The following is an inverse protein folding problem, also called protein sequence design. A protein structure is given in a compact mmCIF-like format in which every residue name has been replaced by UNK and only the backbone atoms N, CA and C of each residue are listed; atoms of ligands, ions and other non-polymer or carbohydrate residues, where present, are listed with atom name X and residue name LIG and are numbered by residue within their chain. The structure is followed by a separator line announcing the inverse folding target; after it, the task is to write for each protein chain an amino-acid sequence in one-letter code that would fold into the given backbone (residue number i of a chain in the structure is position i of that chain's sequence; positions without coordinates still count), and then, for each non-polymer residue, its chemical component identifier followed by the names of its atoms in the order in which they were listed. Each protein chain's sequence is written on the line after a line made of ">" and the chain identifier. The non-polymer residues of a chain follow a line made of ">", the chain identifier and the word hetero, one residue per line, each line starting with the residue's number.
data_IF_049849033090
#
_entry.id   IF_049849033090
#
_cell.length_a   1.000
_cell.length_b   1.000
_cell.length_c   1.000
_cell.angle_alpha   90.00
_cell.angle_beta   90.00
_cell.angle_gamma   90.00
#
_symmetry.space_group_name_H-M   'P 1'
#
loop_
_entity.id
_entity.type
_entity.pdbx_description
1 polymer ?
#
# COMPACT_ATOMS: atom_id res chain seq x y z
N UNK A 1 -54.45 40.71 23.72
CA UNK A 1 -53.50 39.32 23.07
C UNK A 1 -53.70 38.68 22.13
N UNK A 2 -53.46 39.05 20.89
CA UNK A 2 -53.69 38.16 20.11
C UNK A 2 -52.91 36.57 19.87
N UNK A 3 -53.72 35.35 19.65
CA UNK A 3 -53.04 34.15 19.70
C UNK A 3 -52.93 33.61 18.33
N UNK A 4 -51.64 33.91 17.31
CA UNK A 4 -51.57 33.50 16.49
C UNK A 4 -51.55 31.84 16.30
N UNK A 5 -52.51 31.22 15.61
CA UNK A 5 -53.08 30.25 15.40
C UNK A 5 -51.84 29.52 14.04
N UNK A 6 -50.84 29.15 14.26
CA UNK A 6 -50.23 28.08 13.28
C UNK A 6 -51.55 27.40 12.73
N UNK A 7 -51.53 27.71 11.44
CA UNK A 7 -52.46 26.37 10.72
C UNK A 7 -51.35 25.34 10.48
N UNK A 8 -51.38 24.32 10.83
CA UNK A 8 -50.75 22.85 10.79
C UNK A 8 -51.24 21.85 9.67
N UNK A 9 -50.84 22.59 8.63
CA UNK A 9 -50.92 21.55 6.79
C UNK A 9 -50.42 20.28 7.54
N UNK A 10 -50.81 19.41 7.61
CA UNK A 10 -50.41 18.17 7.38
C UNK A 10 -50.17 17.52 6.06
N UNK A 11 -48.84 17.44 6.67
CA UNK A 11 -48.20 16.22 5.06
C UNK A 11 -49.23 15.55 4.46
N UNK A 12 -49.57 15.32 2.99
CA UNK A 12 -50.50 14.30 2.92
C UNK A 12 -49.44 12.98 2.19
N UNK A 13 -50.69 11.64 2.71
CA UNK A 13 -49.89 10.84 2.10
C UNK A 13 -49.14 10.81 0.59
N UNK A 14 -49.98 11.48 -0.28
CA UNK A 14 -49.29 11.02 -1.28
C UNK A 14 -47.49 12.50 -2.00
N UNK A 15 -47.66 13.53 -1.00
CA UNK A 15 -46.80 14.31 -1.02
C UNK A 15 -45.35 12.78 -0.30
N UNK A 16 -45.85 12.43 0.67
CA UNK A 16 -44.74 11.36 1.07
C UNK A 16 -44.52 10.07 0.11
N UNK A 17 -45.24 9.70 -0.59
CA UNK A 17 -45.39 8.82 -1.59
C UNK A 17 -44.69 9.09 -2.75
N UNK A 18 -44.66 10.27 -3.27
CA UNK A 18 -43.73 10.71 -4.36
C UNK A 18 -42.60 10.53 -3.93
N UNK A 19 -42.31 11.32 -2.88
CA UNK A 19 -40.68 11.26 -2.41
C UNK A 19 -39.76 10.48 -1.72
N UNK A 20 -40.38 9.29 -1.28
CA UNK A 20 -39.76 7.78 -1.49
C UNK A 20 -39.60 7.39 -3.03
N UNK A 21 -40.28 7.92 -3.95
CA UNK A 21 -40.09 7.36 -5.58
C UNK A 21 -39.10 7.95 -5.92
N UNK A 22 -38.77 9.17 -5.91
CA UNK A 22 -38.21 9.70 -6.26
C UNK A 22 -36.74 9.90 -5.50
N UNK A 23 -36.63 9.58 -4.16
CA UNK A 23 -35.53 9.30 -3.49
C UNK A 23 -34.87 7.50 -4.28
N UNK A 24 -35.91 6.77 -4.15
CA UNK A 24 -35.54 5.56 -4.76
C UNK A 24 -34.69 5.53 -6.07
N UNK A 25 -35.27 6.61 -6.82
CA UNK A 25 -34.56 6.26 -8.40
C UNK A 25 -33.42 7.11 -8.22
N UNK A 26 -33.00 8.21 -7.46
CA UNK A 26 -31.77 8.94 -7.49
C UNK A 26 -30.34 8.06 -6.32
N UNK A 27 -30.97 7.11 -5.25
CA UNK A 27 -30.54 6.18 -4.82
C UNK A 27 -29.89 4.90 -6.09
N UNK A 28 -31.05 4.29 -7.17
CA UNK A 28 -30.49 3.74 -7.77
C UNK A 28 -29.36 4.03 -8.75
N UNK A 29 -29.48 5.80 -9.49
CA UNK A 29 -28.45 6.12 -10.57
C UNK A 29 -27.07 6.29 -9.41
N UNK A 30 -27.02 6.71 -8.34
CA UNK A 30 -26.00 7.06 -7.68
C UNK A 30 -24.88 5.76 -7.63
N UNK A 31 -25.95 4.68 -6.81
CA UNK A 31 -25.00 3.21 -6.69
C UNK A 31 -24.36 2.87 -8.18
N UNK A 32 -24.93 3.43 -9.38
CA UNK A 32 -23.98 2.98 -11.03
C UNK A 32 -23.35 3.40 -11.08
N UNK A 33 -23.10 5.12 -11.02
CA UNK A 33 -22.07 5.98 -11.16
C UNK A 33 -21.13 5.95 -10.25
N UNK A 34 -21.29 5.45 -9.23
CA UNK A 34 -20.36 5.62 -8.15
C UNK A 34 -20.02 3.99 -7.62
N UNK A 35 -18.52 3.54 -8.52
CA UNK A 35 -18.50 2.18 -8.15
C UNK A 35 -17.49 2.18 -6.90
N UNK A 36 -18.54 1.37 -5.84
CA UNK A 36 -18.01 2.15 -4.44
C UNK A 36 -16.96 0.77 -3.64
N UNK A 37 -16.55 -0.08 -3.96
CA UNK A 37 -15.87 -0.69 -4.22
C UNK A 37 -14.20 -0.45 -5.11
N UNK A 38 -14.77 0.08 -5.90
CA UNK A 38 -12.95 0.91 -6.76
C UNK A 38 -12.97 2.01 -5.94
N UNK A 39 -13.62 2.75 -5.50
CA UNK A 39 -13.21 4.15 -4.67
C UNK A 39 -12.65 3.32 -3.31
N UNK A 40 -13.54 2.06 -2.76
CA UNK A 40 -12.89 1.43 -1.41
C UNK A 40 -11.48 0.96 -2.09
N UNK A 41 -10.87 0.20 -2.49
CA UNK A 41 -9.72 -0.47 -3.29
C UNK A 41 -8.75 0.87 -3.22
N UNK A 42 -9.05 1.97 -3.95
CA UNK A 42 -8.12 3.16 -4.33
C UNK A 42 -7.70 4.13 -3.04
N UNK A 43 -9.07 3.64 -1.57
CA UNK A 43 -8.45 4.12 -0.38
C UNK A 43 -7.59 2.90 0.49
N UNK A 44 -7.74 2.41 0.00
CA UNK A 44 -6.55 1.01 0.85
C UNK A 44 -5.24 1.29 0.11
N UNK A 45 -5.18 1.50 -1.31
CA UNK A 45 -3.98 1.54 -2.12
C UNK A 45 -3.43 2.75 -1.40
N UNK A 46 -4.12 4.21 -0.79
CA UNK A 46 -3.92 4.85 -0.31
C UNK A 46 -2.48 4.54 1.57
N UNK A 47 -3.68 3.85 1.88
CA UNK A 47 -3.07 3.60 3.17
C UNK A 47 -1.60 2.61 2.76
N UNK A 48 -1.97 1.19 1.69
CA UNK A 48 -0.52 0.78 1.48
C UNK A 48 0.35 1.61 0.94
N UNK A 49 0.46 2.55 0.39
CA UNK A 49 1.39 3.73 0.19
C UNK A 49 2.37 4.56 1.04
N UNK A 50 1.07 4.69 2.39
CA UNK A 50 1.48 5.19 3.66
C UNK A 50 2.76 4.43 4.26
N UNK A 51 2.02 3.45 4.17
CA UNK A 51 3.03 2.39 4.91
C UNK A 51 4.25 2.02 4.36
N UNK A 52 4.26 1.78 3.16
CA UNK A 52 5.24 1.98 2.33
C UNK A 52 6.31 2.82 2.86
N UNK A 53 5.92 3.97 2.91
CA UNK A 53 6.32 5.57 3.32
C UNK A 53 6.99 5.41 4.18
N UNK A 54 6.47 4.99 5.87
CA UNK A 54 6.67 4.94 6.70
C UNK A 54 7.55 4.05 6.95
N UNK A 55 7.59 3.00 6.29
CA UNK A 55 8.65 1.75 6.09
C UNK A 55 10.17 1.98 5.36
N UNK A 56 10.15 2.86 4.59
CA UNK A 56 10.84 3.93 3.87
C UNK A 56 11.39 4.48 4.56
N UNK A 57 11.01 5.41 5.43
CA UNK A 57 11.65 6.41 6.43
C UNK A 57 12.68 5.78 7.37
N UNK A 58 12.21 4.47 7.97
CA UNK A 58 12.70 4.12 9.16
C UNK A 58 13.67 2.77 8.12
N UNK A 59 14.00 2.04 7.03
CA UNK A 59 15.04 1.99 6.35
C UNK A 59 15.90 3.22 5.64
N UNK A 60 15.52 4.12 5.32
CA UNK A 60 16.69 5.09 5.22
C UNK A 60 17.32 5.76 6.20
N UNK A 61 16.40 5.81 7.17
CA UNK A 61 17.26 6.20 8.64
C UNK A 61 17.91 5.68 8.70
N UNK A 62 18.47 4.33 8.78
CA UNK A 62 19.02 3.05 9.27
C UNK A 62 20.24 2.93 7.97
N UNK A 63 19.71 2.94 7.15
CA UNK A 63 21.03 3.22 5.77
C UNK A 63 21.91 4.30 6.36
N UNK A 64 21.38 5.61 6.60
CA UNK A 64 22.01 6.95 6.69
C UNK A 64 22.85 6.77 8.25
N UNK A 65 22.54 6.10 8.97
CA UNK A 65 22.87 6.22 10.21
C UNK A 65 24.27 5.10 9.84
N UNK A 66 23.83 4.13 9.56
CA UNK A 66 25.50 3.37 9.27
C UNK A 66 26.62 3.90 8.71
N UNK A 67 28.11 3.24 9.59
CA UNK A 67 29.16 4.34 9.15
C UNK A 67 29.53 4.67 7.84
N UNK A 68 30.00 6.11 7.61
CA UNK A 68 29.84 6.63 6.26
C UNK A 68 30.55 5.24 5.34
N UNK A 69 30.93 4.67 5.34
CA UNK A 69 31.92 3.30 4.84
C UNK A 69 31.52 2.38 4.38
N UNK A 70 30.21 1.64 5.01
CA UNK A 70 30.05 0.70 5.37
C UNK A 70 28.79 0.16 3.74
N UNK A 71 28.51 1.02 2.89
CA UNK A 71 27.65 1.07 1.61
C UNK A 71 26.55 -0.35 2.15
N UNK A 72 26.23 -0.41 3.53
CA UNK A 72 25.36 -1.34 3.74
C UNK A 72 24.13 -0.56 4.03
N UNK A 73 22.94 -1.70 2.89
CA UNK A 73 21.48 -1.43 3.49
C UNK A 73 20.94 -2.48 4.48
N UNK A 74 20.35 -2.08 5.40
CA UNK A 74 19.79 -2.13 7.25
C UNK A 74 19.46 -3.82 6.02
N UNK A 75 20.00 -4.77 7.36
CA UNK A 75 19.52 -6.05 7.94
C UNK A 75 18.23 -6.20 7.94
N UNK A 76 17.74 -7.26 7.74
CA UNK A 76 16.58 -7.38 7.95
C UNK A 76 15.86 -7.68 9.40
N UNK A 77 16.99 -7.55 10.46
CA UNK A 77 16.49 -7.63 11.64
C UNK A 77 16.48 -5.63 12.48
N UNK A 78 17.78 -5.39 11.67
CA UNK A 78 17.56 -3.70 11.65
C UNK A 78 16.43 -2.97 11.08
N UNK A 79 15.92 -3.20 9.97
CA UNK A 79 14.71 -3.14 9.44
C UNK A 79 13.74 -3.47 10.05
N UNK A 80 13.27 -4.67 10.98
CA UNK A 80 12.45 -5.11 11.35
C UNK A 80 11.88 -4.49 12.73
N UNK A 81 13.27 -3.90 13.57
CA UNK A 81 13.23 -2.84 14.25
C UNK A 81 12.90 -1.76 14.53
N UNK A 82 13.59 -1.39 13.32
CA UNK A 82 12.97 0.49 12.51
C UNK A 82 11.92 0.28 12.68
N UNK A 83 10.89 -0.44 11.74
CA UNK A 83 9.45 -0.50 11.44
C UNK A 83 8.13 -0.69 12.59
N UNK A 84 9.07 -1.26 13.64
CA UNK A 84 8.39 -1.45 14.90
C UNK A 84 6.90 -0.48 15.00
N UNK A 85 6.64 0.57 14.65
CA UNK A 85 5.84 1.28 14.99
C UNK A 85 4.56 0.85 13.91
N UNK A 86 5.14 0.36 12.99
CA UNK A 86 4.03 -0.59 11.92
C UNK A 86 3.95 -2.34 12.53
N UNK A 87 3.03 -2.23 13.49
CA UNK A 87 2.72 -3.45 14.41
C UNK A 87 2.47 -4.85 13.28
N UNK A 88 3.99 -5.39 13.07
CA UNK A 88 4.36 -6.40 11.85
C UNK A 88 3.84 -7.53 12.77
N UNK A 89 3.34 -8.76 11.77
CA UNK A 89 2.78 -9.63 11.77
C UNK A 89 3.63 -10.66 10.91
N UNK A 90 3.79 -12.14 11.16
CA UNK A 90 3.94 -13.04 9.75
C UNK A 90 5.42 -12.49 9.28
N UNK A 91 6.43 -12.27 9.60
CA UNK A 91 7.56 -11.79 8.84
C UNK A 91 8.40 -12.61 8.89
N UNK A 92 9.55 -12.95 7.56
CA UNK A 92 10.57 -13.91 7.38
C UNK A 92 11.70 -12.73 7.82
N UNK A 93 11.67 -11.41 7.71
CA UNK A 93 12.59 -10.47 8.06
C UNK A 93 13.34 -10.62 9.38
N UNK A 94 13.38 -11.54 10.12
CA UNK A 94 13.82 -12.17 11.39
C UNK A 94 15.14 -13.10 11.23
N UNK A 95 15.03 -13.96 10.22
CA UNK A 95 15.62 -14.28 9.55
C UNK A 95 17.53 -13.90 9.17
N UNK A 96 18.60 -14.63 10.48
CA UNK A 96 20.01 -13.85 10.73
C UNK A 96 20.72 -14.30 8.95
N UNK A 97 19.67 -14.90 8.09
CA UNK A 97 20.21 -15.58 6.61
C UNK A 97 20.58 -13.82 5.90
N UNK A 98 20.60 -13.00 6.77
CA UNK A 98 21.28 -11.60 5.56
C UNK A 98 22.00 -10.95 6.41
N UNK A 99 23.00 -11.39 6.75
CA UNK A 99 24.37 -10.63 7.37
C UNK A 99 25.07 -9.36 6.39
N UNK A 100 25.70 -8.34 6.99
CA UNK A 100 26.17 -7.45 6.23
C UNK A 100 26.87 -8.03 4.70
N UNK A 101 26.62 -7.58 3.69
CA UNK A 101 26.24 -7.76 2.40
C UNK A 101 25.64 -8.79 1.65
N UNK A 102 24.51 -9.31 2.24
CA UNK A 102 23.73 -10.38 1.69
C UNK A 102 22.41 -9.45 0.60
N UNK A 103 22.64 -10.23 -0.33
CA UNK A 103 21.16 -9.42 -1.19
C UNK A 103 20.17 -10.59 -1.24
N UNK A 104 18.68 -9.91 -1.04
CA UNK A 104 17.96 -10.95 -1.08
C UNK A 104 16.38 -10.09 -1.03
N UNK A 105 15.57 -10.88 -0.27
CA UNK A 105 14.27 -10.11 0.26
C UNK A 105 13.51 -11.13 1.30
N UNK A 106 12.98 -10.48 2.51
CA UNK A 106 11.62 -10.80 3.16
C UNK A 106 10.25 -9.88 3.03
N UNK A 107 9.41 -11.12 3.61
CA UNK A 107 8.10 -10.89 3.37
C UNK A 107 7.91 -10.14 4.62
N UNK A 108 6.59 -9.71 4.75
CA UNK A 108 5.99 -9.06 5.89
C UNK A 108 4.83 -8.35 5.99
N UNK A 109 4.00 -8.55 6.88
CA UNK A 109 2.77 -7.62 6.99
C UNK A 109 2.70 -6.61 8.04
N UNK A 110 1.62 -5.75 7.79
CA UNK A 110 1.28 -5.32 9.01
C UNK A 110 -0.02 -5.44 9.67
N UNK A 111 -0.04 -5.66 10.80
CA UNK A 111 -1.40 -6.31 11.17
C UNK A 111 -2.79 -5.85 11.30
N UNK A 112 -2.57 -4.09 11.13
CA UNK A 112 -3.77 -3.55 11.03
C UNK A 112 -4.16 -3.05 9.61
N UNK A 113 -3.44 -3.71 8.65
CA UNK A 113 -3.95 -3.71 7.11
C UNK A 113 -4.05 -4.81 6.13
N UNK A 114 -5.50 -4.78 6.12
CA UNK A 114 -6.07 -6.04 4.56
C UNK A 114 -4.36 -5.93 3.39
N UNK A 115 -4.27 -6.71 2.98
CA UNK A 115 -3.60 -7.27 1.88
C UNK A 115 -4.53 -8.22 0.95
N UNK A 116 -3.86 -7.59 -0.19
CA UNK A 116 -4.52 -8.08 -1.69
C UNK A 116 -5.05 -9.88 -1.68
N UNK A 117 -5.55 -10.62 -1.38
CA UNK A 117 -5.62 -11.83 -1.87
C UNK A 117 -5.32 -12.35 -2.92
N UNK A 118 -4.92 -13.87 -2.90
CA UNK A 118 -4.52 -14.37 -4.42
C UNK A 118 -3.30 -14.42 -4.89
N UNK A 119 -1.89 -14.15 -3.94
CA UNK A 119 -0.66 -13.72 -4.33
C UNK A 119 -0.04 -14.89 -5.07
N UNK A 120 0.71 -14.45 -5.97
CA UNK A 120 1.68 -15.06 -6.53
C UNK A 120 2.70 -16.54 -5.67
N UNK A 121 3.65 -17.05 -6.57
CA UNK A 121 4.49 -17.94 -5.40
C UNK A 121 5.47 -17.47 -4.37
N UNK A 122 5.75 -16.46 -5.26
CA UNK A 122 6.83 -15.33 -4.26
C UNK A 122 6.23 -14.21 -3.18
N UNK A 123 4.90 -14.45 -3.43
CA UNK A 123 4.01 -13.99 -1.68
C UNK A 123 3.61 -12.69 -1.69
N UNK A 124 4.58 -11.68 -2.71
CA UNK A 124 4.18 -10.49 -2.70
C UNK A 124 4.05 -10.18 -4.36
N UNK A 125 3.65 -10.83 -4.96
CA UNK A 125 3.48 -10.37 -6.58
C UNK A 125 2.69 -11.05 -7.36
N UNK A 126 2.00 -11.11 -8.72
CA UNK A 126 1.52 -11.80 -9.08
C UNK A 126 -0.10 -12.30 -8.45
N UNK A 127 -0.62 -12.74 -9.27
CA UNK A 127 -2.23 -13.11 -9.29
C UNK A 127 -2.26 -14.60 -9.35
N UNK A 128 -2.31 -15.08 -8.33
CA UNK A 128 -2.36 -16.91 -8.56
C UNK A 128 -3.52 -17.38 -8.12
N UNK A 129 -3.87 -18.81 -8.09
CA UNK A 129 -5.04 -19.53 -7.79
C UNK A 129 -5.60 -19.18 -5.90
N UNK A 130 -6.63 -19.39 -5.94
CA UNK A 130 -7.20 -18.86 -4.42
C UNK A 130 -6.91 -19.79 -3.12
N UNK A 131 -6.41 -18.66 -2.09
CA UNK A 131 -5.48 -18.89 -0.77
C UNK A 131 -4.53 -18.27 -0.02
N UNK A 132 -3.86 -18.02 -1.11
CA UNK A 132 -2.66 -16.87 -0.73
C UNK A 132 -2.46 -15.48 -0.35
N UNK A 133 -2.20 -14.84 0.72
CA UNK A 133 -2.39 -13.60 0.81
C UNK A 133 -1.17 -13.29 0.02
N UNK A 134 -0.99 -11.52 -0.06
CA UNK A 134 0.06 -10.84 -0.30
C UNK A 134 0.51 -10.73 1.14
N UNK A 135 1.82 -9.91 0.89
CA UNK A 135 2.60 -9.53 2.03
C UNK A 135 3.30 -8.14 1.42
N UNK A 136 4.01 -7.27 2.10
CA UNK A 136 5.07 -6.43 1.94
C UNK A 136 6.28 -7.22 1.83
N UNK A 137 7.34 -6.65 1.10
CA UNK A 137 8.21 -7.01 0.69
C UNK A 137 9.49 -6.21 0.96
N UNK A 138 10.24 -6.46 1.74
CA UNK A 138 12.17 -5.74 1.67
C UNK A 138 12.92 -6.52 1.10
N UNK A 139 13.70 -5.77 0.15
CA UNK A 139 14.61 -6.27 -0.90
C UNK A 139 15.62 -5.73 -0.86
N UNK A 140 16.63 -5.91 -0.55
CA UNK A 140 17.86 -5.36 0.32
C UNK A 140 19.54 -5.74 -0.88
N UNK A 141 19.74 -5.22 -1.14
CA UNK A 141 21.45 -5.20 -1.64
C UNK A 141 22.57 -4.54 -1.18
N UNK A 142 23.57 -4.53 -1.05
CA UNK A 142 25.05 -3.55 0.13
C UNK A 142 24.64 -2.32 -0.42
N UNK A 143 24.46 -1.76 -1.64
CA UNK A 143 23.94 -0.29 -1.58
C UNK A 143 22.60 0.25 -2.10
N UNK A 144 21.66 -0.84 -1.70
CA UNK A 144 20.18 -0.03 -2.25
C UNK A 144 19.07 -1.09 -1.04
N UNK A 145 18.10 -0.47 -1.13
CA UNK A 145 16.52 -1.19 -0.28
C UNK A 145 15.88 -1.05 -1.24
N UNK A 146 14.56 -1.89 -1.20
CA UNK A 146 13.44 -1.40 -1.59
C UNK A 146 12.77 -2.14 -0.91
N UNK A 147 10.88 -1.26 -0.84
CA UNK A 147 9.88 -2.13 -0.16
C UNK A 147 8.65 -1.88 -1.10
N UNK A 148 7.97 -3.11 -1.38
CA UNK A 148 6.52 -3.07 -1.94
C UNK A 148 5.42 -3.47 -1.26
N UNK A 149 4.65 -3.57 -1.90
CA UNK A 149 3.30 -3.82 -1.82
C UNK A 149 2.37 -3.78 -3.31
N UNK A 150 1.70 -4.88 -3.12
CA UNK A 150 0.76 -4.78 -4.23
C UNK A 150 -0.51 -4.24 -3.89
N UNK A 151 -1.13 -3.77 -4.93
CA UNK A 151 -2.32 -2.65 -4.44
C UNK A 151 -3.65 -3.52 -4.98
N UNK A 152 -5.21 -3.20 -4.48
CA UNK A 152 -6.42 -3.54 -4.78
C UNK A 152 -7.03 -2.38 -5.72
N UNK A 153 -6.74 -1.28 -6.50
CA UNK A 153 -7.23 -0.48 -7.07
C UNK A 153 -6.93 -1.81 -8.17
N UNK A 154 -8.17 -2.08 -9.21
CA UNK A 154 -8.22 -2.11 -10.58
C UNK A 154 -7.68 -1.06 -11.86
N UNK A 155 -6.76 -1.41 -12.15
CA UNK A 155 -5.59 -2.67 -12.49
C UNK A 155 -5.00 -2.64 -11.48
N UNK A 156 -4.46 -3.73 -10.99
CA UNK A 156 -3.76 -3.71 -9.95
C UNK A 156 -2.32 -4.07 -10.19
N UNK A 157 -1.72 -2.84 -9.43
CA UNK A 157 -0.10 -2.40 -9.01
C UNK A 157 0.46 -3.23 -8.16
N UNK A 158 1.94 -3.21 -8.50
CA UNK A 158 3.03 -3.82 -7.23
C UNK A 158 3.84 -1.78 -6.98
N UNK A 159 3.27 -1.07 -5.90
CA UNK A 159 3.83 -0.16 -5.46
C UNK A 159 4.94 -0.29 -4.73
N UNK A 160 6.86 0.42 -5.47
CA UNK A 160 7.68 0.07 -5.26
C UNK A 160 8.48 1.42 -4.56
N UNK A 161 8.83 1.85 -3.34
CA UNK A 161 9.73 2.49 -2.97
C UNK A 161 10.66 2.13 -3.21
N UNK A 162 12.01 2.86 -3.53
CA UNK A 162 14.04 2.02 -3.88
C UNK A 162 14.55 3.37 -3.75
N UNK A 163 15.51 2.66 -2.82
CA UNK A 163 16.26 3.98 -2.30
C UNK A 163 17.76 3.38 -3.01
N UNK A 164 18.53 3.92 -3.64
CA UNK A 164 19.96 3.48 -3.85
C UNK A 164 20.90 4.23 -4.03
N UNK A 165 22.10 3.86 -3.23
CA UNK A 165 23.10 4.57 -3.42
C UNK A 165 24.15 4.39 -4.88
N UNK A 166 24.65 4.80 -5.62
CA UNK A 166 25.51 5.16 -6.79
C UNK A 166 27.01 4.82 -6.31
N UNK A 167 27.78 4.12 -6.99
CA UNK A 167 29.63 4.42 -6.84
C UNK A 167 30.00 5.32 -6.85
N UNK A 168 29.40 6.67 -7.69
CA UNK A 168 29.82 8.15 -7.76
C UNK A 168 29.16 8.56 -6.40
N UNK A 169 28.36 8.28 -5.14
CA UNK A 169 27.86 8.73 -4.04
C UNK A 169 26.34 9.60 -4.24
N UNK A 170 25.84 9.16 -5.90
CA UNK A 170 24.56 10.15 -5.73
C UNK A 170 23.46 8.87 -5.56
N UNK A 171 22.54 9.95 -5.14
CA UNK A 171 21.37 8.72 -4.83
C UNK A 171 19.84 8.93 -5.53
N UNK A 172 19.83 7.75 -5.74
CA UNK A 172 18.59 7.28 -6.22
C UNK A 172 17.69 6.89 -5.93
N UNK A 173 16.59 7.78 -6.13
CA UNK A 173 15.39 7.67 -4.62
C UNK A 173 13.96 7.90 -5.69
N UNK A 174 12.70 7.10 -4.85
CA UNK A 174 11.62 7.45 -5.54
C UNK A 174 10.88 6.37 -5.36
N UNK A 175 9.37 6.58 -6.02
CA UNK A 175 8.35 5.80 -5.66
C UNK A 175 7.38 5.53 -6.92
N UNK A 176 7.34 4.17 -7.36
CA UNK A 176 6.93 3.38 -8.32
C UNK A 176 5.76 2.86 -8.29
N UNK A 177 5.25 2.88 -9.17
CA UNK A 177 3.80 1.54 -9.84
C UNK A 177 3.96 0.92 -10.72
N UNK A 178 4.11 -0.35 -10.73
CA UNK A 178 5.03 -1.36 -11.43
C UNK A 178 3.73 -2.06 -12.25
N UNK A 179 3.87 -2.88 -13.13
CA UNK A 179 2.53 -4.11 -13.42
C UNK A 179 3.51 -5.65 -11.84
N UNK A 180 1.98 -6.42 -11.96
CA UNK A 180 1.90 -7.22 -10.52
C UNK A 180 2.63 -8.11 -11.14
N UNK A 181 3.20 -8.21 -11.82
CA UNK A 181 4.21 -9.31 -12.55
C UNK A 181 5.68 -8.67 -12.47
N UNK A 182 5.89 -7.87 -11.77
CA UNK A 182 7.46 -6.98 -11.72
C UNK A 182 8.23 -7.53 -10.04
N UNK A 183 9.28 -7.91 -10.81
CA UNK A 183 9.95 -8.52 -9.61
C UNK A 183 10.92 -7.44 -9.08
N UNK A 184 10.66 -7.23 -6.93
CA UNK A 184 11.41 -6.34 -6.32
C UNK A 184 12.78 -6.29 -6.69
N UNK A 185 13.46 -7.17 -6.92
CA UNK A 185 14.98 -7.22 -7.26
C UNK A 185 15.67 -6.47 -8.52
N UNK A 186 14.91 -6.36 -9.63
CA UNK A 186 14.97 -5.41 -10.77
C UNK A 186 14.52 -4.12 -10.59
N UNK A 187 15.31 -3.46 -11.29
CA UNK A 187 15.22 -1.74 -11.10
C UNK A 187 14.12 -1.17 -11.44
N UNK A 188 13.42 -0.37 -10.75
CA UNK A 188 11.99 -0.22 -11.37
C UNK A 188 11.73 1.26 -12.08
N UNK A 189 13.06 1.58 -12.43
CA UNK A 189 13.77 2.66 -13.55
C UNK A 189 13.22 2.66 -14.98
N UNK A 190 13.05 0.83 -15.02
CA UNK A 190 12.66 0.34 -16.29
C UNK A 190 11.43 1.08 -17.02
N UNK A 191 11.27 1.05 -18.00
CA UNK A 191 10.06 1.37 -19.14
C UNK A 191 8.93 1.13 -18.49
N UNK A 192 8.78 -0.36 -17.93
CA UNK A 192 7.51 -0.66 -17.17
C UNK A 192 6.88 -0.35 -16.63
N UNK A 193 7.90 0.60 -15.53
CA UNK A 193 6.64 0.91 -14.21
C UNK A 193 6.98 2.43 -14.66
N UNK A 194 5.73 3.21 -14.10
CA UNK A 194 5.80 4.82 -13.74
C UNK A 194 5.95 5.04 -12.84
N UNK A 195 6.51 6.33 -12.57
CA UNK A 195 7.14 6.96 -11.31
C UNK A 195 5.58 7.70 -10.73
N UNK A 196 5.53 7.31 -9.59
CA UNK A 196 4.37 8.43 -8.80
C UNK A 196 4.74 9.23 -7.35
#
# INVERSE_FOLDING_TARGET
>A
MHNVKFSDKGFTLVELLIVIVIIGILAGVVIGVLNPIQQQNRARDGTLRSSISKAALAGKSLFVSSPRNANRAPTYQEFAGGIGTLDVANSDCDDNTGGPGVTGSCLFRVTALDNPANCGATGYNEVAAPGAQCSFVYYKSPTLFRIGARGFASPERLFIYSFEEQTTGAILEGFWSCPVTFGIATSPSSPTCDRI
#
